data_IF_735217232461
#
_entry.id   IF_735217232461
#
_cell.length_a   1.000
_cell.length_b   1.000
_cell.length_c   1.000
_cell.angle_alpha   90.00
_cell.angle_beta   90.00
_cell.angle_gamma   90.00
#
_symmetry.space_group_name_H-M   'P 1'
#
loop_
_entity.id
_entity.type
_entity.pdbx_description
1 polymer ?
#
# COMPACT_ATOMS: atom_id res chain seq x y z
N UNK A 1 31.51 -3.96 -26.04
CA UNK A 1 31.36 -3.62 -24.73
C UNK A 1 31.79 -2.52 -23.69
N UNK A 2 31.10 -1.59 -23.77
CA UNK A 2 31.55 -0.86 -22.63
C UNK A 2 30.65 0.06 -22.21
N UNK A 3 29.90 0.04 -21.01
CA UNK A 3 29.38 1.59 -20.60
C UNK A 3 29.79 2.36 -20.63
N UNK A 4 28.51 3.13 -20.65
CA UNK A 4 28.05 4.50 -20.79
C UNK A 4 27.32 5.08 -19.52
N UNK A 5 28.15 6.67 -19.47
CA UNK A 5 27.76 7.32 -17.77
C UNK A 5 27.44 8.40 -17.39
N UNK A 6 26.84 8.68 -16.20
CA UNK A 6 26.63 9.88 -15.95
C UNK A 6 24.83 9.95 -15.59
N UNK A 7 24.75 10.29 -13.88
CA UNK A 7 24.59 11.52 -13.49
C UNK A 7 24.43 11.36 -11.85
N UNK A 8 24.98 11.56 -11.03
CA UNK A 8 25.49 12.27 -10.08
C UNK A 8 24.96 13.39 -9.57
N UNK A 9 24.67 13.18 -7.97
CA UNK A 9 23.97 14.05 -7.17
C UNK A 9 23.38 13.68 -6.15
N UNK A 10 24.37 13.13 -4.90
CA UNK A 10 24.95 14.11 -3.84
C UNK A 10 23.94 13.95 -2.23
N UNK A 11 24.56 12.84 -1.52
CA UNK A 11 23.87 12.82 -0.25
C UNK A 11 24.27 13.93 0.69
N UNK A 12 24.11 14.85 1.76
CA UNK A 12 24.75 15.86 2.75
C UNK A 12 23.76 17.35 2.95
N UNK A 13 23.22 17.00 3.95
CA UNK A 13 22.18 18.10 4.18
C UNK A 13 21.22 18.30 5.36
N UNK A 14 22.02 18.28 6.63
CA UNK A 14 21.54 17.88 7.90
C UNK A 14 20.81 19.53 7.52
N UNK A 15 19.40 19.39 8.02
CA UNK A 15 18.46 20.31 8.71
C UNK A 15 17.99 20.05 9.72
N UNK A 16 19.36 20.31 10.81
CA UNK A 16 18.93 20.62 12.56
C UNK A 16 18.02 21.78 13.19
N UNK A 17 16.58 21.27 12.71
CA UNK A 17 15.80 22.26 13.29
C UNK A 17 14.34 22.16 13.52
N UNK A 18 14.24 21.31 14.12
CA UNK A 18 12.79 21.30 15.18
C UNK A 18 12.29 20.00 15.72
N UNK A 19 13.33 19.48 16.65
CA UNK A 19 13.02 18.39 17.45
C UNK A 19 12.98 19.29 19.04
N UNK A 20 11.79 18.64 19.55
CA UNK A 20 11.20 19.65 20.67
C UNK A 20 10.15 19.96 20.71
N UNK A 21 8.94 19.49 20.75
CA UNK A 21 8.14 19.66 22.00
C UNK A 21 6.68 18.49 21.46
N UNK A 22 6.40 17.55 22.21
CA UNK A 22 5.61 16.71 22.96
C UNK A 22 4.65 16.15 21.70
N UNK A 23 5.20 14.91 21.49
CA UNK A 23 3.82 13.77 21.81
C UNK A 23 4.44 12.17 21.23
N UNK A 24 4.43 11.22 21.70
CA UNK A 24 4.37 10.13 21.73
C UNK A 24 2.71 9.75 20.82
N UNK A 25 3.08 9.35 19.75
CA UNK A 25 1.44 8.78 19.15
C UNK A 25 2.21 7.87 18.09
N UNK A 26 1.94 6.73 18.71
CA UNK A 26 2.79 5.62 17.65
C UNK A 26 1.60 5.15 16.19
N UNK A 27 2.08 5.88 15.45
CA UNK A 27 1.42 5.46 14.08
C UNK A 27 2.42 4.47 13.51
N UNK A 28 2.13 3.51 13.35
CA UNK A 28 2.32 2.12 12.10
C UNK A 28 1.21 2.50 10.72
N UNK A 29 1.93 3.31 10.15
CA UNK A 29 1.45 4.26 9.11
C UNK A 29 1.96 4.35 7.97
N UNK A 30 3.58 3.86 7.86
CA UNK A 30 4.01 4.07 6.88
C UNK A 30 3.44 4.24 5.21
N UNK A 31 2.99 5.09 4.93
CA UNK A 31 2.60 5.21 3.72
C UNK A 31 3.81 4.51 2.49
N UNK A 32 4.04 3.46 2.59
CA UNK A 32 4.82 3.25 1.34
C UNK A 32 4.17 3.00 -0.10
N UNK A 33 4.15 4.18 -0.42
CA UNK A 33 3.71 4.28 -1.87
C UNK A 33 4.51 3.71 -2.58
N UNK A 34 4.49 2.11 -2.75
CA UNK A 34 5.44 1.41 -3.80
C UNK A 34 4.74 1.96 -5.23
N UNK A 35 5.62 2.69 -5.88
CA UNK A 35 5.49 3.12 -6.86
C UNK A 35 6.44 2.04 -8.15
N UNK A 36 5.40 0.94 -8.28
CA UNK A 36 5.82 -0.05 -9.85
C UNK A 36 5.23 0.77 -10.57
N UNK A 37 5.52 1.34 -11.58
CA UNK A 37 5.97 1.86 -12.84
C UNK A 37 5.62 0.50 -13.75
N UNK A 38 4.98 -0.08 -14.07
CA UNK A 38 4.41 -1.05 -14.72
C UNK A 38 2.83 -1.46 -14.57
N UNK A 39 2.26 -1.52 -15.38
CA UNK A 39 0.85 -1.75 -16.47
C UNK A 39 -0.08 -1.46 -14.79
N UNK A 40 -0.98 -0.28 -14.75
CA UNK A 40 -2.12 -0.38 -14.17
C UNK A 40 -2.78 -1.50 -12.78
N UNK A 41 -3.16 -2.74 -14.09
CA UNK A 41 -3.27 -3.89 -13.24
C UNK A 41 -2.38 -4.58 -12.42
N UNK A 42 -0.84 -4.67 -13.22
CA UNK A 42 0.04 -5.36 -11.94
C UNK A 42 0.21 -4.85 -10.77
N UNK A 43 -0.03 -3.01 -10.37
CA UNK A 43 -0.32 -2.44 -8.80
C UNK A 43 -1.41 -3.00 -8.33
N UNK A 44 -2.40 -3.38 -9.44
CA UNK A 44 -3.72 -3.74 -8.56
C UNK A 44 -3.59 -5.37 -7.96
N UNK A 45 -3.25 -5.86 -8.43
CA UNK A 45 -2.38 -7.62 -9.06
C UNK A 45 -1.70 -7.54 -7.13
N UNK A 46 -0.53 -6.40 -7.03
CA UNK A 46 0.01 -6.20 -6.06
C UNK A 46 -0.80 -6.11 -4.77
N UNK A 47 -1.43 -5.24 -4.95
CA UNK A 47 -2.38 -4.35 -3.27
C UNK A 47 -3.33 -5.94 -3.40
N UNK A 48 -3.88 -6.98 -3.91
CA UNK A 48 -4.95 -7.88 -3.92
C UNK A 48 -3.90 -9.05 -3.17
N UNK A 49 -2.75 -9.31 -3.68
CA UNK A 49 -1.71 -9.92 -3.18
C UNK A 49 -1.65 -10.00 -1.77
N UNK A 50 -1.40 -8.55 -1.50
CA UNK A 50 -0.99 -8.23 0.18
C UNK A 50 -2.16 -8.32 0.83
N UNK A 51 -3.52 -7.59 0.19
CA UNK A 51 -5.06 -8.17 0.64
C UNK A 51 -5.04 -9.32 1.20
N UNK A 52 -4.79 -10.24 1.18
CA UNK A 52 -5.38 -11.86 1.00
C UNK A 52 -3.78 -12.37 2.13
N UNK A 53 -2.98 -11.59 1.82
CA UNK A 53 -1.58 -12.37 3.10
C UNK A 53 -2.22 -11.46 4.46
N UNK A 54 -2.79 -10.32 4.12
CA UNK A 54 -3.17 -9.72 5.62
C UNK A 54 -4.20 -10.54 5.97
N UNK A 55 -5.54 -10.72 5.28
CA UNK A 55 -6.62 -11.91 5.81
C UNK A 55 -6.12 -13.18 5.94
N UNK A 56 -5.66 -13.86 5.33
CA UNK A 56 -4.42 -14.94 6.07
C UNK A 56 -4.15 -14.33 7.68
N UNK A 57 -3.04 -13.57 7.82
CA UNK A 57 -2.81 -13.04 9.18
C UNK A 57 -3.74 -12.00 9.84
N UNK A 58 -5.27 -12.37 9.87
CA UNK A 58 -5.96 -12.11 10.57
C UNK A 58 -5.85 -10.55 11.10
N UNK A 59 -5.53 -9.76 10.12
CA UNK A 59 -5.37 -8.23 10.11
C UNK A 59 -6.23 -7.53 8.96
N UNK A 60 -7.28 -7.71 9.47
CA UNK A 60 -8.72 -7.11 8.74
C UNK A 60 -8.82 -5.70 7.94
N UNK A 61 -8.33 -5.15 8.92
CA UNK A 61 -8.24 -3.69 8.88
C UNK A 61 -7.27 -3.28 7.68
N UNK A 62 -6.03 -3.63 7.71
CA UNK A 62 -4.85 -3.88 6.91
C UNK A 62 -5.63 -4.10 5.53
N UNK A 63 -5.79 -5.49 5.71
CA UNK A 63 -6.70 -6.22 4.64
C UNK A 63 -7.67 -5.16 3.53
N UNK A 64 -8.41 -4.53 4.37
CA UNK A 64 -9.59 -3.66 4.20
C UNK A 64 -8.76 -2.38 3.18
N UNK A 65 -8.12 -1.77 3.90
CA UNK A 65 -6.99 -0.59 3.22
C UNK A 65 -6.17 -1.14 1.82
N UNK A 66 -5.73 -2.17 1.68
CA UNK A 66 -4.92 -3.13 0.40
C UNK A 66 -6.41 -3.09 -0.33
N UNK A 67 -7.27 -3.82 0.15
CA UNK A 67 -8.33 -3.80 -0.93
C UNK A 67 -9.01 -2.61 -1.49
N UNK A 68 -9.32 -1.46 -0.67
CA UNK A 68 -9.14 0.37 -1.19
C UNK A 68 -8.28 0.25 -2.28
N UNK A 69 -6.97 0.61 -1.65
CA UNK A 69 -5.93 0.51 -2.91
C UNK A 69 -6.09 -0.29 -4.04
N UNK A 70 -6.29 -1.25 -4.50
CA UNK A 70 -6.70 -2.61 -5.28
C UNK A 70 -7.63 -1.96 -6.12
N UNK A 71 -8.90 -1.77 -5.46
CA UNK A 71 -9.82 -0.57 -6.02
C UNK A 71 -9.56 0.46 -7.25
N UNK A 72 -8.86 1.78 -6.63
CA UNK A 72 -8.88 2.67 -6.77
C UNK A 72 -7.55 3.12 -8.34
N UNK A 73 -6.59 1.57 -8.25
CA UNK A 73 -6.00 1.32 -9.59
C UNK A 73 -6.35 0.20 -10.74
N UNK A 74 -7.55 -0.44 -10.31
CA UNK A 74 -7.84 -1.44 -10.85
C UNK A 74 -8.43 -0.95 -12.65
N UNK A 75 -8.12 -0.94 -13.68
CA UNK A 75 -9.04 -0.45 -14.42
C UNK A 75 -9.77 -1.76 -15.46
N UNK A 76 -9.80 -3.16 -14.84
CA UNK A 76 -10.29 -3.96 -15.58
C UNK A 76 -11.82 -3.90 -14.44
N UNK A 77 -12.69 -4.45 -15.20
CA UNK A 77 -14.34 -4.14 -14.50
C UNK A 77 -14.60 -5.77 -14.19
N UNK A 78 -14.22 -6.73 -14.59
CA UNK A 78 -14.54 -7.97 -14.49
C UNK A 78 -13.22 -8.34 -12.92
N UNK A 79 -11.82 -7.64 -12.80
CA UNK A 79 -11.26 -7.70 -11.80
C UNK A 79 -11.72 -7.21 -10.87
N UNK A 80 -11.85 -5.84 -10.84
CA UNK A 80 -12.86 -4.54 -9.96
C UNK A 80 -14.28 -5.35 -9.44
N UNK A 81 -15.04 -5.77 -9.71
CA UNK A 81 -16.37 -6.63 -9.40
C UNK A 81 -15.98 -7.77 -8.25
N UNK A 82 -14.43 -8.45 -8.66
CA UNK A 82 -14.09 -9.58 -7.77
C UNK A 82 -13.82 -9.17 -6.50
N UNK A 83 -12.99 -7.96 -6.69
CA UNK A 83 -12.29 -7.28 -5.58
C UNK A 83 -13.00 -6.93 -4.73
N UNK A 84 -14.02 -6.15 -5.44
CA UNK A 84 -15.31 -5.76 -4.55
C UNK A 84 -16.03 -6.83 -3.56
N UNK A 85 -16.25 -8.13 -3.96
CA UNK A 85 -16.80 -9.10 -3.21
C UNK A 85 -15.71 -9.35 -2.62
N UNK A 86 -14.86 -9.28 -2.77
CA UNK A 86 -13.83 -10.16 -1.25
C UNK A 86 -13.91 -8.62 -0.26
N UNK A 87 -13.57 -7.74 -0.47
CA UNK A 87 -13.72 -6.71 0.54
C UNK A 87 -14.79 -6.72 0.74
N UNK A 88 -16.36 -6.37 0.40
CA UNK A 88 -17.68 -6.79 1.08
C UNK A 88 -17.36 -8.10 2.24
N UNK A 89 -16.68 -8.95 1.61
CA UNK A 89 -16.35 -10.24 2.71
C UNK A 89 -15.24 -9.90 3.87
N UNK A 90 -14.53 -8.91 3.71
CA UNK A 90 -13.61 -8.61 5.01
C UNK A 90 -14.81 -7.25 5.98
N UNK A 91 -15.21 -6.82 5.18
CA UNK A 91 -16.15 -6.06 5.81
C UNK A 91 -17.29 -6.36 6.68
N UNK A 92 -17.96 -7.54 6.01
CA UNK A 92 -19.33 -8.02 7.32
C UNK A 92 -17.90 -9.08 8.25
N UNK A 93 -17.11 -9.66 8.22
CA UNK A 93 -16.44 -9.96 9.32
C UNK A 93 -15.42 -9.26 10.37
N UNK A 94 -15.33 -7.80 10.05
CA UNK A 94 -14.93 -7.13 11.07
C UNK A 94 -15.98 -6.05 11.52
N UNK A 95 -17.32 -6.21 10.89
CA UNK A 95 -18.64 -5.98 11.95
C UNK A 95 -19.25 -7.12 12.96
N UNK A 96 -18.86 -8.21 12.41
CA UNK A 96 -19.28 -9.25 13.26
C UNK A 96 -17.87 -9.40 15.00
N UNK A 97 -16.82 -9.73 14.55
CA UNK A 97 -15.92 -9.51 15.30
C UNK A 97 -15.22 -7.86 15.88
N UNK A 98 -16.15 -6.64 15.96
CA UNK A 98 -16.33 -5.42 16.88
C UNK A 98 -17.45 -5.76 17.94
#
# INVERSE_FOLDING_TARGET
MTTSKRILTATAGYGLACLLLLAPVMLPGVCSAAQASGSTNSLANQYLKEARAYREASRFELARQSYVQALSVCQNPKQYETIKQELNGIEMLLRTMR
#
